data_IF_870059461362
#
_entry.id   IF_870059461362
#
_cell.length_a   1.000
_cell.length_b   1.000
_cell.length_c   1.000
_cell.angle_alpha   90.00
_cell.angle_beta   90.00
_cell.angle_gamma   90.00
#
_symmetry.space_group_name_H-M   'P 1'
#
loop_
_entity.id
_entity.type
_entity.pdbx_description
1 polymer ?
2 non-polymer ?
3 non-polymer ?
4 non-polymer ?
5 water ?
#
# COMPACT_ATOMS: atom_id res chain seq x y z
N UNK A 1 5.58 -4.35 -13.30
CA UNK A 1 4.61 -4.67 -14.34
C UNK A 1 3.27 -5.10 -13.77
N UNK A 2 2.20 -4.54 -14.32
CA UNK A 2 0.85 -4.95 -13.94
C UNK A 2 0.43 -6.14 -14.80
N UNK A 3 0.01 -7.22 -14.14
CA UNK A 3 -0.36 -8.44 -14.86
C UNK A 3 -1.74 -8.95 -14.47
N UNK A 4 -2.48 -9.44 -15.45
CA UNK A 4 -3.82 -9.97 -15.24
C UNK A 4 -3.87 -11.45 -15.63
N UNK A 5 -4.53 -12.26 -14.81
CA UNK A 5 -4.72 -13.67 -15.11
C UNK A 5 -6.17 -14.08 -14.94
N UNK A 6 -6.80 -14.52 -16.02
CA UNK A 6 -8.20 -14.96 -15.97
C UNK A 6 -8.30 -16.43 -15.59
N UNK A 7 -9.33 -16.77 -14.82
CA UNK A 7 -9.61 -18.15 -14.46
C UNK A 7 -11.11 -18.38 -14.37
N UNK A 8 -11.52 -19.65 -14.36
CA UNK A 8 -12.92 -20.00 -14.19
C UNK A 8 -13.65 -20.31 -15.49
N UNK A 9 -12.92 -20.30 -16.60
CA UNK A 9 -13.52 -20.61 -17.89
C UNK A 9 -13.76 -22.08 -18.08
N UNK A 10 -14.34 -22.45 -19.22
CA UNK A 10 -14.57 -23.85 -19.53
C UNK A 10 -15.84 -24.12 -20.31
N UNK A 11 -16.24 -25.39 -20.35
CA UNK A 11 -17.41 -25.81 -21.10
C UNK A 11 -18.63 -26.01 -20.21
N UNK A 12 -19.76 -25.43 -20.63
CA UNK A 12 -21.01 -25.59 -19.91
C UNK A 12 -22.18 -25.77 -20.86
N UNK A 13 -23.25 -26.40 -20.36
CA UNK A 13 -24.46 -26.57 -21.13
C UNK A 13 -25.26 -25.27 -21.13
N UNK A 14 -26.11 -25.07 -22.15
CA UNK A 14 -26.99 -23.89 -22.17
C UNK A 14 -27.84 -23.76 -20.91
N UNK A 15 -27.88 -22.56 -20.34
CA UNK A 15 -28.59 -22.33 -19.10
C UNK A 15 -27.72 -22.55 -17.88
N UNK A 16 -26.47 -22.97 -18.12
CA UNK A 16 -25.54 -23.25 -17.04
C UNK A 16 -24.87 -21.99 -16.50
N UNK A 17 -23.98 -22.17 -15.53
CA UNK A 17 -23.32 -21.03 -14.90
C UNK A 17 -21.81 -21.18 -14.83
N UNK A 18 -21.12 -20.05 -14.92
CA UNK A 18 -19.67 -19.98 -14.73
C UNK A 18 -19.31 -18.70 -14.00
N UNK A 19 -18.30 -18.77 -13.14
CA UNK A 19 -17.78 -17.56 -12.51
C UNK A 19 -16.34 -17.33 -12.93
N UNK A 20 -16.14 -16.28 -13.73
CA UNK A 20 -14.80 -15.88 -14.14
C UNK A 20 -14.17 -15.00 -13.09
N UNK A 21 -12.87 -15.15 -12.90
CA UNK A 21 -12.13 -14.29 -12.00
C UNK A 21 -10.83 -13.85 -12.66
N UNK A 22 -10.41 -12.64 -12.37
CA UNK A 22 -9.10 -12.16 -12.82
C UNK A 22 -8.27 -11.64 -11.67
N UNK A 23 -7.14 -12.30 -11.42
CA UNK A 23 -6.22 -11.85 -10.39
C UNK A 23 -5.32 -10.75 -10.93
N UNK A 24 -5.24 -9.64 -10.19
CA UNK A 24 -4.40 -8.52 -10.58
C UNK A 24 -3.15 -8.48 -9.68
N UNK A 25 -2.01 -8.15 -10.27
CA UNK A 25 -0.74 -8.19 -9.56
C UNK A 25 -0.52 -6.99 -8.64
N UNK A 26 -1.41 -6.00 -8.71
CA UNK A 26 -1.34 -4.85 -7.82
C UNK A 26 -2.66 -4.65 -7.09
N UNK A 27 -2.65 -3.75 -6.11
CA UNK A 27 -3.87 -3.41 -5.38
C UNK A 27 -4.85 -2.73 -6.31
N UNK A 28 -6.12 -3.12 -6.25
CA UNK A 28 -7.09 -2.72 -7.26
C UNK A 28 -8.09 -1.64 -6.81
N UNK A 29 -8.07 -1.28 -5.53
CA UNK A 29 -9.12 -0.40 -5.01
C UNK A 29 -9.07 1.00 -5.61
N UNK A 30 -7.90 1.43 -6.07
CA UNK A 30 -7.77 2.75 -6.69
C UNK A 30 -7.68 2.65 -8.21
N UNK A 31 -7.82 1.45 -8.75
CA UNK A 31 -7.87 1.30 -10.20
C UNK A 31 -9.15 1.92 -10.74
N UNK A 32 -9.02 2.85 -11.68
CA UNK A 32 -10.15 3.61 -12.19
C UNK A 32 -11.23 2.72 -12.80
N UNK A 33 -10.86 1.91 -13.78
CA UNK A 33 -11.83 1.07 -14.48
C UNK A 33 -11.32 -0.35 -14.66
N UNK A 34 -12.19 -1.32 -14.37
CA UNK A 34 -11.89 -2.72 -14.57
C UNK A 34 -12.97 -3.34 -15.45
N UNK A 35 -12.58 -3.89 -16.59
CA UNK A 35 -13.55 -4.35 -17.58
C UNK A 35 -13.46 -5.84 -17.89
N UNK A 36 -14.58 -6.38 -18.33
CA UNK A 36 -14.60 -7.68 -18.98
C UNK A 36 -14.99 -7.50 -20.44
N UNK A 37 -14.10 -7.91 -21.35
CA UNK A 37 -14.41 -7.93 -22.77
C UNK A 37 -14.64 -9.38 -23.20
N UNK A 38 -15.26 -9.56 -24.36
CA UNK A 38 -15.34 -10.89 -24.94
C UNK A 38 -15.25 -10.81 -26.45
N UNK A 39 -14.70 -11.86 -27.04
CA UNK A 39 -14.55 -11.91 -28.49
C UNK A 39 -14.90 -13.30 -29.00
N UNK A 40 -16.00 -13.37 -29.75
CA UNK A 40 -16.41 -14.61 -30.39
C UNK A 40 -15.59 -14.81 -31.66
N UNK A 41 -15.38 -16.08 -32.06
CA UNK A 41 -14.63 -16.40 -33.28
C UNK A 41 -15.14 -15.64 -34.51
N UNK A 42 -14.23 -15.02 -35.23
CA UNK A 42 -14.57 -14.31 -36.45
C UNK A 42 -15.29 -12.99 -36.23
N UNK A 43 -15.33 -12.53 -34.99
CA UNK A 43 -16.02 -11.29 -34.65
C UNK A 43 -15.14 -10.36 -33.82
N UNK A 44 -15.58 -9.12 -33.65
CA UNK A 44 -14.82 -8.11 -32.94
C UNK A 44 -15.08 -8.15 -31.44
N UNK A 45 -14.12 -7.66 -30.66
CA UNK A 45 -14.26 -7.52 -29.22
C UNK A 45 -15.45 -6.65 -28.84
N UNK A 46 -16.22 -7.09 -27.86
CA UNK A 46 -17.30 -6.29 -27.31
C UNK A 46 -17.11 -6.12 -25.81
N UNK A 47 -17.40 -4.93 -25.30
CA UNK A 47 -17.37 -4.68 -23.87
C UNK A 47 -18.57 -5.35 -23.21
N UNK A 48 -18.32 -6.21 -22.23
CA UNK A 48 -19.38 -6.95 -21.56
C UNK A 48 -19.84 -6.25 -20.28
N UNK A 49 -18.88 -5.90 -19.42
CA UNK A 49 -19.20 -5.24 -18.17
C UNK A 49 -18.02 -4.38 -17.70
N UNK A 50 -18.35 -3.32 -16.96
CA UNK A 50 -17.33 -2.41 -16.44
C UNK A 50 -17.60 -2.07 -14.98
N UNK A 51 -16.56 -2.14 -14.14
CA UNK A 51 -16.65 -1.71 -12.76
C UNK A 51 -15.78 -0.49 -12.52
N UNK A 52 -16.39 0.62 -12.13
CA UNK A 52 -15.65 1.86 -11.90
C UNK A 52 -15.23 2.01 -10.44
N UNK A 53 -14.24 2.87 -10.23
CA UNK A 53 -13.66 3.12 -8.92
C UNK A 53 -14.68 3.61 -7.90
N UNK A 54 -15.65 4.41 -8.36
CA UNK A 54 -16.64 5.00 -7.48
C UNK A 54 -17.75 4.01 -7.12
N UNK A 55 -17.63 2.77 -7.61
CA UNK A 55 -18.57 1.73 -7.25
C UNK A 55 -19.68 1.49 -8.28
N UNK A 56 -19.75 2.35 -9.28
CA UNK A 56 -20.76 2.22 -10.32
C UNK A 56 -20.38 1.13 -11.31
N UNK A 57 -21.37 0.60 -12.02
CA UNK A 57 -21.14 -0.46 -13.00
C UNK A 57 -21.91 -0.21 -14.29
N UNK A 58 -21.35 -0.69 -15.40
CA UNK A 58 -22.01 -0.65 -16.70
C UNK A 58 -22.07 -2.03 -17.31
N UNK A 59 -23.22 -2.38 -17.88
CA UNK A 59 -23.41 -3.68 -18.51
C UNK A 59 -23.87 -3.54 -19.95
N UNK A 60 -23.43 -4.46 -20.81
CA UNK A 60 -23.98 -4.57 -22.15
C UNK A 60 -25.42 -5.05 -22.02
N UNK A 61 -26.30 -4.58 -22.90
CA UNK A 61 -27.71 -4.93 -22.83
C UNK A 61 -27.95 -6.43 -22.96
N UNK A 62 -27.06 -7.11 -23.66
CA UNK A 62 -27.20 -8.53 -23.93
C UNK A 62 -26.91 -9.40 -22.72
N UNK A 63 -26.28 -8.83 -21.69
CA UNK A 63 -25.89 -9.61 -20.52
C UNK A 63 -26.58 -9.13 -19.24
N UNK A 64 -27.39 -8.09 -19.35
CA UNK A 64 -28.12 -7.56 -18.20
C UNK A 64 -29.10 -8.60 -17.66
N UNK A 65 -29.09 -8.77 -16.34
CA UNK A 65 -29.97 -9.73 -15.70
C UNK A 65 -29.43 -11.14 -15.74
N UNK A 66 -28.22 -11.29 -16.29
CA UNK A 66 -27.58 -12.60 -16.38
C UNK A 66 -26.15 -12.54 -15.82
N UNK A 67 -25.42 -11.50 -16.18
CA UNK A 67 -24.03 -11.37 -15.77
C UNK A 67 -23.88 -10.35 -14.63
N UNK A 68 -22.92 -10.59 -13.75
CA UNK A 68 -22.65 -9.66 -12.65
C UNK A 68 -21.15 -9.44 -12.48
N UNK A 69 -20.73 -8.18 -12.56
CA UNK A 69 -19.33 -7.83 -12.32
C UNK A 69 -19.17 -7.25 -10.91
N UNK A 70 -18.03 -7.53 -10.28
CA UNK A 70 -17.75 -7.02 -8.95
C UNK A 70 -16.27 -7.10 -8.63
N UNK A 71 -15.81 -6.19 -7.76
CA UNK A 71 -14.43 -6.20 -7.31
C UNK A 71 -14.31 -6.83 -5.92
N UNK A 72 -13.28 -7.65 -5.74
CA UNK A 72 -12.90 -8.12 -4.42
C UNK A 72 -11.60 -7.43 -4.02
N UNK A 73 -11.71 -6.29 -3.35
CA UNK A 73 -10.55 -5.48 -3.00
C UNK A 73 -9.57 -6.21 -2.08
N UNK A 74 -10.10 -7.10 -1.25
CA UNK A 74 -9.27 -7.86 -0.32
C UNK A 74 -8.37 -8.86 -1.05
N UNK A 75 -8.86 -9.37 -2.18
CA UNK A 75 -8.13 -10.38 -2.92
C UNK A 75 -7.55 -9.84 -4.22
N UNK A 76 -7.80 -8.55 -4.48
CA UNK A 76 -7.37 -7.90 -5.72
C UNK A 76 -7.82 -8.70 -6.94
N UNK A 77 -9.10 -9.05 -6.95
CA UNK A 77 -9.66 -9.90 -7.99
C UNK A 77 -10.94 -9.32 -8.57
N UNK A 78 -11.06 -9.34 -9.89
CA UNK A 78 -12.29 -8.93 -10.56
C UNK A 78 -13.08 -10.17 -10.95
N UNK A 79 -14.36 -10.20 -10.57
CA UNK A 79 -15.20 -11.35 -10.86
C UNK A 79 -16.23 -11.07 -11.95
N UNK A 80 -16.58 -12.10 -12.70
CA UNK A 80 -17.71 -12.04 -13.62
C UNK A 80 -18.59 -13.26 -13.42
N UNK A 81 -19.66 -13.10 -12.66
CA UNK A 81 -20.63 -14.17 -12.46
C UNK A 81 -21.55 -14.27 -13.68
N UNK A 82 -21.56 -15.44 -14.31
CA UNK A 82 -22.37 -15.63 -15.51
C UNK A 82 -23.44 -16.70 -15.29
N UNK A 83 -24.70 -16.27 -15.24
CA UNK A 83 -25.81 -17.20 -15.14
C UNK A 83 -26.60 -17.24 -16.44
N UNK A 84 -27.42 -18.28 -16.60
CA UNK A 84 -28.30 -18.43 -17.76
C UNK A 84 -27.54 -18.28 -19.08
N UNK A 85 -26.43 -18.99 -19.19
CA UNK A 85 -25.56 -18.86 -20.36
C UNK A 85 -26.23 -19.37 -21.64
N UNK A 86 -25.90 -18.73 -22.75
CA UNK A 86 -26.45 -19.08 -24.06
C UNK A 86 -25.33 -19.47 -25.01
N UNK A 87 -25.65 -20.21 -26.09
CA UNK A 87 -24.65 -20.53 -27.10
C UNK A 87 -23.93 -19.30 -27.64
N UNK A 88 -24.64 -18.19 -27.75
CA UNK A 88 -24.06 -16.95 -28.27
C UNK A 88 -23.10 -16.29 -27.28
N UNK A 89 -23.07 -16.80 -26.05
CA UNK A 89 -22.13 -16.30 -25.05
C UNK A 89 -20.74 -16.90 -25.24
N UNK A 90 -20.65 -17.90 -26.11
CA UNK A 90 -19.38 -18.57 -26.40
C UNK A 90 -18.36 -17.60 -26.97
N UNK A 91 -17.27 -17.40 -26.23
CA UNK A 91 -16.24 -16.45 -26.61
C UNK A 91 -15.01 -16.58 -25.71
N UNK A 92 -13.93 -15.92 -26.11
CA UNK A 92 -12.80 -15.72 -25.22
C UNK A 92 -13.07 -14.47 -24.39
N UNK A 93 -13.14 -14.63 -23.08
CA UNK A 93 -13.41 -13.50 -22.20
C UNK A 93 -12.10 -12.93 -21.67
N UNK A 94 -11.94 -11.62 -21.83
CA UNK A 94 -10.70 -10.94 -21.51
C UNK A 94 -10.89 -9.90 -20.42
N UNK A 95 -10.05 -9.96 -19.40
CA UNK A 95 -10.07 -8.89 -18.40
C UNK A 95 -9.26 -7.71 -18.90
N UNK A 96 -9.73 -6.52 -18.54
CA UNK A 96 -9.10 -5.29 -18.98
C UNK A 96 -9.10 -4.29 -17.83
N UNK A 97 -8.07 -3.46 -17.75
CA UNK A 97 -7.96 -2.52 -16.66
C UNK A 97 -7.34 -1.20 -17.10
N UNK A 98 -7.92 -0.10 -16.62
CA UNK A 98 -7.36 1.23 -16.82
C UNK A 98 -7.08 1.84 -15.45
N UNK A 99 -5.80 1.92 -15.10
CA UNK A 99 -5.39 2.38 -13.77
C UNK A 99 -5.85 3.80 -13.48
N UNK A 100 -5.80 4.66 -14.51
CA UNK A 100 -6.01 6.08 -14.30
C UNK A 100 -7.17 6.63 -15.13
N UNK A 101 -7.80 7.68 -14.62
CA UNK A 101 -8.74 8.45 -15.42
C UNK A 101 -7.94 9.22 -16.46
N UNK A 102 -8.03 8.79 -17.72
CA UNK A 102 -7.20 9.34 -18.77
C UNK A 102 -8.07 9.89 -19.91
N UNK A 103 -8.55 11.13 -19.74
CA UNK A 103 -9.48 11.78 -20.68
C UNK A 103 -8.90 11.98 -22.08
N UNK A 104 -7.59 12.16 -22.17
CA UNK A 104 -6.95 12.42 -23.46
C UNK A 104 -6.18 11.21 -23.98
N UNK A 105 -6.21 10.12 -23.22
CA UNK A 105 -5.56 8.88 -23.61
C UNK A 105 -4.06 9.03 -23.80
N UNK A 106 -3.41 9.72 -22.86
CA UNK A 106 -2.00 10.01 -22.98
C UNK A 106 -1.11 8.98 -22.26
N UNK A 107 -1.71 8.18 -21.40
CA UNK A 107 -0.95 7.24 -20.58
C UNK A 107 -1.42 5.80 -20.79
N UNK A 108 -1.63 5.42 -22.04
CA UNK A 108 -2.09 4.08 -22.37
C UNK A 108 -1.11 3.00 -21.96
N UNK A 109 0.17 3.19 -22.29
CA UNK A 109 1.20 2.22 -21.98
C UNK A 109 1.37 2.01 -20.49
N UNK A 110 1.12 3.05 -19.70
CA UNK A 110 1.30 2.99 -18.26
C UNK A 110 0.05 2.51 -17.53
N UNK A 111 -1.12 2.81 -18.09
CA UNK A 111 -2.37 2.58 -17.38
C UNK A 111 -3.27 1.47 -17.88
N UNK A 112 -3.10 1.05 -19.12
CA UNK A 112 -3.98 0.05 -19.71
C UNK A 112 -3.31 -1.32 -19.84
N UNK A 113 -3.98 -2.35 -19.34
CA UNK A 113 -3.44 -3.71 -19.39
C UNK A 113 -4.49 -4.74 -19.75
N UNK A 114 -4.07 -5.77 -20.49
CA UNK A 114 -4.96 -6.85 -20.90
C UNK A 114 -4.52 -8.19 -20.32
N UNK A 115 -5.49 -9.08 -20.10
CA UNK A 115 -5.19 -10.45 -19.77
C UNK A 115 -5.12 -11.27 -21.04
N UNK A 116 -4.58 -12.48 -20.95
CA UNK A 116 -4.49 -13.35 -22.13
C UNK A 116 -5.88 -13.83 -22.53
N UNK A 117 -6.75 -13.95 -21.55
CA UNK A 117 -8.13 -14.34 -21.80
C UNK A 117 -8.48 -15.72 -21.27
N UNK A 118 -9.77 -15.97 -21.14
CA UNK A 118 -10.28 -17.28 -20.72
C UNK A 118 -11.41 -17.72 -21.65
N UNK A 119 -11.26 -18.90 -22.24
CA UNK A 119 -12.25 -19.39 -23.19
C UNK A 119 -13.50 -19.93 -22.49
N UNK A 120 -14.65 -19.44 -22.90
CA UNK A 120 -15.92 -19.95 -22.42
C UNK A 120 -16.70 -20.58 -23.57
N UNK A 121 -17.06 -21.85 -23.41
CA UNK A 121 -17.79 -22.56 -24.44
C UNK A 121 -19.15 -23.01 -23.93
N UNK A 122 -20.21 -22.58 -24.61
CA UNK A 122 -21.56 -22.96 -24.25
C UNK A 122 -22.23 -23.76 -25.37
N UNK A 123 -22.36 -25.07 -25.17
CA UNK A 123 -23.01 -25.93 -26.15
C UNK A 123 -23.54 -27.20 -25.50
N UNK A 124 -24.41 -27.90 -26.22
CA UNK A 124 -25.00 -29.14 -25.72
C UNK A 124 -24.61 -30.34 -26.58
N UNK B 1 2.20 -3.77 4.20
CA UNK B 1 1.55 -3.21 5.37
C UNK B 1 1.06 -1.79 5.10
N UNK B 2 2.01 -0.89 4.88
CA UNK B 2 1.71 0.51 4.61
C UNK B 2 1.06 0.69 3.25
N UNK B 3 -0.04 1.45 3.22
CA UNK B 3 -0.72 1.73 1.96
C UNK B 3 -0.69 3.22 1.63
N UNK B 4 -0.44 3.52 0.36
CA UNK B 4 -0.40 4.90 -0.12
C UNK B 4 -1.46 5.12 -1.19
N UNK B 5 -2.21 6.21 -1.07
CA UNK B 5 -3.26 6.54 -2.04
C UNK B 5 -3.17 7.99 -2.49
N UNK B 6 -2.93 8.20 -3.78
CA UNK B 6 -2.81 9.55 -4.32
C UNK B 6 -4.16 10.12 -4.75
N UNK B 7 -4.31 11.43 -4.61
CA UNK B 7 -5.50 12.15 -5.04
C UNK B 7 -5.13 13.51 -5.59
N UNK B 8 -6.07 14.16 -6.28
CA UNK B 8 -5.86 15.50 -6.78
C UNK B 8 -5.37 15.59 -8.20
N UNK B 9 -5.20 14.44 -8.85
CA UNK B 9 -4.75 14.41 -10.23
C UNK B 9 -5.84 14.86 -11.20
N UNK B 10 -5.45 15.13 -12.44
CA UNK B 10 -6.42 15.55 -13.44
C UNK B 10 -5.83 16.27 -14.64
N UNK B 11 -6.70 16.99 -15.34
CA UNK B 11 -6.33 17.69 -16.57
C UNK B 11 -6.37 19.20 -16.41
N UNK B 12 -5.27 19.86 -16.75
CA UNK B 12 -5.19 21.32 -16.67
C UNK B 12 -4.54 21.92 -17.91
N UNK B 13 -4.81 23.20 -18.14
CA UNK B 13 -4.18 23.94 -19.22
C UNK B 13 -2.80 24.41 -18.79
N UNK B 14 -1.90 24.64 -19.76
CA UNK B 14 -0.55 25.12 -19.46
C UNK B 14 -0.56 26.38 -18.60
N UNK B 15 0.28 26.41 -17.56
CA UNK B 15 0.31 27.51 -16.63
C UNK B 15 -0.69 27.32 -15.50
N UNK B 16 -1.38 26.18 -15.53
CA UNK B 16 -2.40 25.89 -14.54
C UNK B 16 -1.83 25.32 -13.26
N UNK B 17 -2.71 24.96 -12.32
CA UNK B 17 -2.29 24.46 -11.02
C UNK B 17 -3.06 23.23 -10.57
N UNK B 18 -2.36 22.34 -9.86
CA UNK B 18 -2.96 21.17 -9.24
C UNK B 18 -2.28 20.89 -7.91
N UNK B 19 -3.04 20.40 -6.95
CA UNK B 19 -2.44 19.96 -5.69
C UNK B 19 -2.67 18.47 -5.50
N UNK B 20 -1.59 17.70 -5.51
CA UNK B 20 -1.65 16.27 -5.26
C UNK B 20 -1.52 15.98 -3.77
N UNK B 21 -2.26 14.99 -3.30
CA UNK B 21 -2.15 14.54 -1.92
C UNK B 21 -2.02 13.02 -1.90
N UNK B 22 -1.29 12.50 -0.92
CA UNK B 22 -1.24 11.07 -0.72
C UNK B 22 -1.56 10.71 0.73
N UNK B 23 -2.59 9.91 0.92
CA UNK B 23 -2.97 9.44 2.24
C UNK B 23 -2.14 8.21 2.63
N UNK B 24 -1.50 8.27 3.78
CA UNK B 24 -0.71 7.16 4.29
C UNK B 24 -1.44 6.46 5.42
N UNK B 25 -1.37 5.13 5.44
CA UNK B 25 -2.13 4.33 6.40
C UNK B 25 -1.50 4.30 7.80
N UNK B 26 -0.34 4.92 7.94
CA UNK B 26 0.34 4.98 9.24
C UNK B 26 0.73 6.42 9.59
N UNK B 27 1.12 6.62 10.85
CA UNK B 27 1.61 7.92 11.29
C UNK B 27 2.91 8.25 10.55
N UNK B 28 3.03 9.48 10.05
CA UNK B 28 4.12 9.82 9.14
C UNK B 28 5.19 10.72 9.73
N UNK B 29 5.02 11.15 10.98
CA UNK B 29 5.94 12.10 11.59
C UNK B 29 7.36 11.55 11.69
N UNK B 30 7.48 10.24 11.86
CA UNK B 30 8.79 9.62 12.07
C UNK B 30 9.32 8.94 10.81
N UNK B 31 8.55 8.97 9.73
CA UNK B 31 9.00 8.40 8.46
C UNK B 31 10.19 9.19 7.93
N UNK B 32 11.27 8.48 7.59
CA UNK B 32 12.51 9.13 7.18
C UNK B 32 12.35 9.99 5.93
N UNK B 33 11.89 9.39 4.85
CA UNK B 33 11.75 10.11 3.59
C UNK B 33 10.41 9.83 2.91
N UNK B 34 9.77 10.91 2.46
CA UNK B 34 8.53 10.79 1.69
C UNK B 34 8.72 11.52 0.36
N UNK B 35 8.55 10.79 -0.74
CA UNK B 35 8.91 11.30 -2.06
C UNK B 35 7.74 11.38 -3.03
N UNK B 36 7.88 12.28 -4.00
CA UNK B 36 7.01 12.28 -5.17
C UNK B 36 7.83 11.96 -6.41
N UNK B 37 7.50 10.86 -7.07
CA UNK B 37 8.11 10.51 -8.34
C UNK B 37 7.14 10.83 -9.47
N UNK B 38 7.65 10.91 -10.69
CA UNK B 38 6.79 11.03 -11.85
C UNK B 38 7.35 10.26 -13.03
N UNK B 39 6.46 9.73 -13.84
CA UNK B 39 6.86 8.96 -15.01
C UNK B 39 6.02 9.38 -16.22
N UNK B 40 6.67 10.07 -17.14
CA UNK B 40 6.04 10.46 -18.40
C UNK B 40 5.98 9.25 -19.32
N UNK B 41 5.04 9.25 -20.29
CA UNK B 41 4.94 8.14 -21.24
C UNK B 41 6.25 7.88 -21.99
N UNK B 42 6.65 6.61 -22.03
CA UNK B 42 7.86 6.22 -22.74
C UNK B 42 9.15 6.69 -22.08
N UNK B 43 9.06 7.10 -20.82
CA UNK B 43 10.23 7.60 -20.11
C UNK B 43 10.41 6.92 -18.75
N UNK B 44 11.60 7.07 -18.18
CA UNK B 44 11.91 6.47 -16.89
C UNK B 44 11.31 7.27 -15.74
N UNK B 45 11.21 6.65 -14.56
CA UNK B 45 10.74 7.35 -13.37
C UNK B 45 11.77 8.36 -12.91
N UNK B 46 11.29 9.56 -12.58
CA UNK B 46 12.16 10.61 -12.08
C UNK B 46 11.71 11.09 -10.71
N UNK B 47 12.67 11.34 -9.82
CA UNK B 47 12.36 11.91 -8.52
C UNK B 47 12.05 13.40 -8.67
N UNK B 48 10.87 13.80 -8.20
CA UNK B 48 10.44 15.19 -8.30
C UNK B 48 10.79 15.97 -7.05
N UNK B 49 10.32 15.49 -5.90
CA UNK B 49 10.55 16.16 -4.63
C UNK B 49 10.65 15.16 -3.49
N UNK B 50 11.38 15.54 -2.45
CA UNK B 50 11.57 14.69 -1.28
C UNK B 50 11.41 15.48 0.01
N UNK B 51 10.61 14.95 0.93
CA UNK B 51 10.45 15.55 2.25
C UNK B 51 11.11 14.68 3.30
N UNK B 52 12.11 15.22 3.99
CA UNK B 52 12.83 14.46 5.01
C UNK B 52 12.26 14.68 6.40
N UNK B 53 12.53 13.74 7.29
CA UNK B 53 12.00 13.73 8.64
C UNK B 53 12.40 14.97 9.44
N UNK B 54 13.59 15.51 9.16
CA UNK B 54 14.09 16.67 9.89
C UNK B 54 13.51 17.98 9.36
N UNK B 55 12.62 17.88 8.38
CA UNK B 55 11.95 19.06 7.84
C UNK B 55 12.59 19.62 6.60
N UNK B 56 13.75 19.09 6.23
CA UNK B 56 14.44 19.54 5.01
C UNK B 56 13.80 18.93 3.78
N UNK B 57 14.02 19.57 2.63
CA UNK B 57 13.43 19.11 1.38
C UNK B 57 14.43 19.16 0.22
N UNK B 58 14.21 18.31 -0.77
CA UNK B 58 14.98 18.33 -2.01
C UNK B 58 14.05 18.42 -3.22
N UNK B 59 14.44 19.20 -4.21
CA UNK B 59 13.64 19.36 -5.42
C UNK B 59 14.46 19.11 -6.68
N UNK B 60 13.85 18.46 -7.66
CA UNK B 60 14.45 18.36 -8.99
C UNK B 60 14.53 19.77 -9.57
N UNK B 61 15.58 20.04 -10.35
CA UNK B 61 15.81 21.37 -10.88
C UNK B 61 14.68 21.84 -11.80
N UNK B 62 14.02 20.88 -12.45
CA UNK B 62 12.99 21.20 -13.43
C UNK B 62 11.66 21.59 -12.78
N UNK B 63 11.58 21.50 -11.45
CA UNK B 63 10.34 21.82 -10.75
C UNK B 63 10.56 22.87 -9.66
N UNK B 64 11.79 23.31 -9.48
CA UNK B 64 12.11 24.33 -8.48
C UNK B 64 11.40 25.65 -8.80
N UNK B 65 10.78 26.23 -7.77
CA UNK B 65 10.07 27.49 -7.94
C UNK B 65 8.67 27.30 -8.49
N UNK B 66 8.28 26.04 -8.68
CA UNK B 66 6.96 25.72 -9.21
C UNK B 66 6.23 24.73 -8.32
N UNK B 67 6.95 23.70 -7.87
CA UNK B 67 6.34 22.65 -7.05
C UNK B 67 6.72 22.82 -5.58
N UNK B 68 5.81 22.44 -4.69
CA UNK B 68 6.08 22.49 -3.26
C UNK B 68 5.61 21.22 -2.56
N UNK B 69 6.52 20.56 -1.87
CA UNK B 69 6.18 19.36 -1.11
C UNK B 69 6.09 19.69 0.38
N UNK B 70 5.17 19.04 1.08
CA UNK B 70 5.00 19.27 2.51
C UNK B 70 4.26 18.11 3.17
N UNK B 71 4.54 17.88 4.44
CA UNK B 71 3.84 16.87 5.21
C UNK B 71 2.73 17.48 6.07
N UNK B 72 1.61 16.79 6.14
CA UNK B 72 0.58 17.12 7.12
C UNK B 72 0.55 16.02 8.16
N UNK B 73 1.28 16.23 9.26
CA UNK B 73 1.43 15.21 10.30
C UNK B 73 0.11 14.88 10.99
N UNK B 74 -0.80 15.85 11.04
CA UNK B 74 -2.09 15.65 11.69
C UNK B 74 -2.99 14.73 10.86
N UNK B 75 -2.88 14.82 9.54
CA UNK B 75 -3.75 14.06 8.65
C UNK B 75 -3.00 12.91 7.98
N UNK B 76 -1.73 12.75 8.34
CA UNK B 76 -0.87 11.72 7.76
C UNK B 76 -0.92 11.74 6.23
N UNK B 77 -0.72 12.93 5.67
CA UNK B 77 -0.86 13.14 4.24
C UNK B 77 0.34 13.89 3.68
N UNK B 78 0.85 13.43 2.54
CA UNK B 78 1.91 14.12 1.82
C UNK B 78 1.31 14.94 0.69
N UNK B 79 1.70 16.21 0.59
CA UNK B 79 1.16 17.10 -0.43
C UNK B 79 2.18 17.46 -1.49
N UNK B 80 1.71 17.66 -2.72
CA UNK B 80 2.53 18.22 -3.78
C UNK B 80 1.75 19.33 -4.48
N UNK B 81 2.09 20.57 -4.15
CA UNK B 81 1.46 21.72 -4.78
C UNK B 81 2.17 22.07 -6.07
N UNK B 82 1.45 22.02 -7.19
CA UNK B 82 2.04 22.28 -8.49
C UNK B 82 1.47 23.55 -9.12
N UNK B 83 2.34 24.52 -9.37
CA UNK B 83 1.95 25.74 -10.08
C UNK B 83 2.72 25.89 -11.37
N UNK B 84 2.21 26.74 -12.27
CA UNK B 84 2.86 27.04 -13.54
C UNK B 84 3.18 25.76 -14.32
N UNK B 85 2.18 24.88 -14.43
CA UNK B 85 2.38 23.59 -15.06
C UNK B 85 2.63 23.73 -16.56
N UNK B 86 3.41 22.79 -17.10
CA UNK B 86 3.79 22.80 -18.51
C UNK B 86 3.45 21.45 -19.13
N UNK B 87 3.29 21.40 -20.48
CA UNK B 87 3.05 20.13 -21.16
C UNK B 87 4.03 19.04 -20.77
N UNK B 88 5.26 19.42 -20.50
CA UNK B 88 6.31 18.48 -20.12
C UNK B 88 6.15 17.95 -18.70
N UNK B 89 5.19 18.49 -17.97
CA UNK B 89 4.88 18.01 -16.63
C UNK B 89 3.88 16.85 -16.68
N UNK B 90 3.38 16.56 -17.88
CA UNK B 90 2.44 15.46 -18.07
C UNK B 90 3.08 14.13 -17.71
N UNK B 91 2.54 13.48 -16.68
CA UNK B 91 3.09 12.21 -16.20
C UNK B 91 2.17 11.58 -15.17
N UNK B 92 2.42 10.30 -14.89
CA UNK B 92 1.83 9.66 -13.72
C UNK B 92 2.69 10.01 -12.51
N UNK B 93 2.11 10.70 -11.55
CA UNK B 93 2.83 11.07 -10.35
C UNK B 93 2.60 10.05 -9.25
N UNK B 94 3.70 9.55 -8.69
CA UNK B 94 3.65 8.46 -7.73
C UNK B 94 4.18 8.91 -6.38
N UNK B 95 3.43 8.62 -5.32
CA UNK B 95 3.95 8.85 -3.99
C UNK B 95 4.85 7.68 -3.61
N UNK B 96 5.87 7.98 -2.81
CA UNK B 96 6.86 6.99 -2.42
C UNK B 96 7.32 7.25 -1.00
N UNK B 97 7.49 6.18 -0.24
CA UNK B 97 7.86 6.32 1.17
C UNK B 97 9.03 5.40 1.51
N UNK B 98 9.97 5.92 2.29
CA UNK B 98 11.06 5.12 2.86
C UNK B 98 11.09 5.34 4.36
N UNK B 99 10.55 4.38 5.11
CA UNK B 99 10.40 4.51 6.55
C UNK B 99 11.72 4.77 7.26
N UNK B 100 12.76 4.03 6.88
CA UNK B 100 14.00 4.02 7.64
C UNK B 100 15.16 4.68 6.90
N UNK B 101 15.92 5.49 7.63
CA UNK B 101 17.23 5.91 7.16
C UNK B 101 18.09 4.65 7.14
N UNK B 102 18.14 4.01 5.97
CA UNK B 102 18.83 2.74 5.83
C UNK B 102 19.99 2.87 4.86
N UNK B 103 21.18 3.18 5.38
CA UNK B 103 22.37 3.30 4.54
C UNK B 103 22.91 1.92 4.17
N UNK B 104 22.25 0.89 4.68
CA UNK B 104 22.64 -0.49 4.41
C UNK B 104 21.73 -1.12 3.37
N UNK B 105 20.43 -0.92 3.51
CA UNK B 105 19.47 -1.45 2.56
C UNK B 105 18.94 -2.80 2.96
N UNK B 106 19.02 -3.09 4.25
CA UNK B 106 18.37 -4.28 4.79
C UNK B 106 16.88 -4.17 4.50
N UNK B 107 16.38 -2.92 4.51
CA UNK B 107 14.97 -2.65 4.34
C UNK B 107 14.44 -3.23 3.04
N UNK B 108 14.62 -2.47 1.97
CA UNK B 108 14.07 -2.83 0.67
C UNK B 108 12.57 -2.93 0.80
N UNK B 109 12.09 -4.14 1.09
CA UNK B 109 10.67 -4.35 1.27
C UNK B 109 10.00 -3.83 2.54
N UNK B 110 10.76 -3.64 3.61
CA UNK B 110 10.16 -3.24 4.88
C UNK B 110 9.76 -1.77 4.87
N UNK B 111 10.69 -0.91 4.49
CA UNK B 111 10.51 0.54 4.58
C UNK B 111 10.02 1.22 3.32
N UNK B 112 10.17 0.57 2.18
CA UNK B 112 9.85 1.19 0.90
C UNK B 112 8.46 0.78 0.41
N UNK B 113 7.63 1.78 0.13
CA UNK B 113 6.29 1.54 -0.38
C UNK B 113 5.95 2.51 -1.51
N UNK B 114 5.15 2.03 -2.46
CA UNK B 114 4.72 2.85 -3.59
C UNK B 114 3.21 2.99 -3.63
N UNK B 115 2.74 4.12 -4.15
CA UNK B 115 1.34 4.28 -4.45
C UNK B 115 1.06 3.86 -5.87
N UNK B 116 -0.20 3.72 -6.22
CA UNK B 116 -0.58 3.33 -7.58
C UNK B 116 -0.28 4.46 -8.56
N UNK B 117 -0.43 5.69 -8.07
CA UNK B 117 -0.14 6.86 -8.89
C UNK B 117 -1.37 7.68 -9.24
N UNK B 118 -1.14 8.90 -9.68
CA UNK B 118 -2.21 9.77 -10.15
C UNK B 118 -1.78 10.45 -11.44
N UNK B 119 -2.66 10.43 -12.44
CA UNK B 119 -2.32 10.98 -13.75
C UNK B 119 -2.52 12.50 -13.80
N UNK B 120 -1.47 13.20 -14.19
CA UNK B 120 -1.54 14.64 -14.41
C UNK B 120 -1.34 14.94 -15.89
N UNK B 121 -2.35 15.51 -16.52
CA UNK B 121 -2.28 15.84 -17.94
C UNK B 121 -2.29 17.36 -18.13
N UNK B 122 -1.28 17.87 -18.83
CA UNK B 122 -1.20 19.31 -19.09
C UNK B 122 -1.23 19.61 -20.57
N UNK B 123 -2.34 20.17 -21.03
CA UNK B 123 -2.49 20.59 -22.42
C UNK B 123 -3.76 21.43 -22.58
N UNK B 124 -4.02 21.88 -23.81
CA UNK B 124 -5.22 22.63 -24.10
C UNK B 124 -5.66 22.43 -25.55
N UNK C 1 -3.11 11.17 19.71
CA UNK C 1 -1.83 11.65 19.21
C UNK C 1 -0.69 11.08 20.05
N UNK C 2 -0.80 9.80 20.39
CA UNK C 2 0.29 9.13 21.09
C UNK C 2 1.35 8.71 20.07
N UNK C 3 2.56 9.23 20.25
CA UNK C 3 3.64 8.99 19.31
C UNK C 3 4.69 8.06 19.88
N UNK C 4 5.10 7.06 19.09
CA UNK C 4 6.13 6.13 19.50
C UNK C 4 7.33 6.20 18.57
N UNK C 5 8.52 6.36 19.15
CA UNK C 5 9.74 6.42 18.36
C UNK C 5 10.78 5.43 18.89
N UNK C 6 11.13 4.45 18.06
CA UNK C 6 12.11 3.45 18.46
C UNK C 6 13.54 3.88 18.16
N UNK C 7 14.47 3.37 18.96
CA UNK C 7 15.89 3.64 18.76
C UNK C 7 16.73 2.44 19.19
N UNK C 8 18.00 2.43 18.80
CA UNK C 8 18.93 1.42 19.27
C UNK C 8 19.10 0.21 18.38
N UNK C 9 18.46 0.23 17.22
CA UNK C 9 18.58 -0.87 16.27
C UNK C 9 19.96 -0.88 15.61
N UNK C 10 20.22 -1.89 14.79
CA UNK C 10 21.48 -1.95 14.07
C UNK C 10 21.94 -3.35 13.71
N UNK C 11 23.20 -3.45 13.31
CA UNK C 11 23.79 -4.71 12.88
C UNK C 11 24.75 -5.28 13.92
N UNK C 12 24.53 -6.54 14.28
CA UNK C 12 25.42 -7.22 15.22
C UNK C 12 25.69 -8.66 14.78
N UNK C 13 26.84 -9.17 15.19
CA UNK C 13 27.22 -10.55 14.93
C UNK C 13 26.50 -11.45 15.95
N UNK C 14 26.26 -12.72 15.57
CA UNK C 14 25.59 -13.68 16.45
C UNK C 14 26.22 -13.77 17.84
N UNK C 15 25.38 -13.72 18.88
CA UNK C 15 25.86 -13.75 20.24
C UNK C 15 26.06 -12.35 20.79
N UNK C 16 25.85 -11.36 19.94
CA UNK C 16 26.02 -9.96 20.33
C UNK C 16 24.86 -9.44 21.14
N UNK C 17 24.95 -8.17 21.55
CA UNK C 17 23.90 -7.55 22.34
C UNK C 17 23.42 -6.24 21.73
N UNK C 18 22.12 -5.98 21.87
CA UNK C 18 21.51 -4.72 21.47
C UNK C 18 20.46 -4.32 22.48
N UNK C 19 20.35 -3.02 22.75
CA UNK C 19 19.26 -2.54 23.59
C UNK C 19 18.37 -1.58 22.81
N UNK C 20 17.12 -1.99 22.63
CA UNK C 20 16.14 -1.15 21.95
C UNK C 20 15.43 -0.26 22.96
N UNK C 21 14.99 0.90 22.51
CA UNK C 21 14.22 1.81 23.34
C UNK C 21 13.12 2.46 22.51
N UNK C 22 11.99 2.73 23.14
CA UNK C 22 10.92 3.47 22.48
C UNK C 22 10.45 4.63 23.33
N UNK C 23 10.63 5.85 22.82
CA UNK C 23 10.15 7.05 23.48
C UNK C 23 8.66 7.23 23.21
N UNK C 24 7.89 7.40 24.27
CA UNK C 24 6.45 7.63 24.16
C UNK C 24 6.12 9.09 24.46
N UNK C 25 5.20 9.66 23.69
CA UNK C 25 4.91 11.09 23.78
C UNK C 25 4.01 11.45 24.97
N UNK C 26 3.55 10.44 25.71
CA UNK C 26 2.76 10.68 26.90
C UNK C 26 3.32 9.93 28.10
N UNK C 27 2.78 10.19 29.28
CA UNK C 27 3.17 9.47 30.48
C UNK C 27 2.73 8.02 30.36
N UNK C 28 3.61 7.09 30.74
CA UNK C 28 3.39 5.68 30.46
C UNK C 28 3.03 4.83 31.68
N UNK C 29 3.02 5.43 32.87
CA UNK C 29 2.85 4.64 34.09
C UNK C 29 1.47 3.98 34.17
N UNK C 30 0.47 4.59 33.54
CA UNK C 30 -0.89 4.03 33.57
C UNK C 30 -1.28 3.36 32.26
N UNK C 31 -0.33 3.28 31.32
CA UNK C 31 -0.58 2.52 30.09
C UNK C 31 -0.70 1.05 30.45
N UNK C 32 -1.83 0.45 30.10
CA UNK C 32 -2.12 -0.93 30.46
C UNK C 32 -1.07 -1.92 29.96
N UNK C 33 -0.80 -1.89 28.66
CA UNK C 33 0.15 -2.82 28.07
C UNK C 33 1.09 -2.14 27.08
N UNK C 34 2.38 -2.48 27.18
CA UNK C 34 3.38 -1.98 26.25
C UNK C 34 4.14 -3.16 25.66
N UNK C 35 4.12 -3.27 24.34
CA UNK C 35 4.63 -4.47 23.68
C UNK C 35 5.80 -4.21 22.74
N UNK C 36 6.59 -5.25 22.52
CA UNK C 36 7.55 -5.29 21.42
C UNK C 36 7.14 -6.41 20.47
N UNK C 37 6.85 -6.03 19.22
CA UNK C 37 6.61 -7.02 18.17
C UNK C 37 7.82 -7.08 17.26
N UNK C 38 7.95 -8.17 16.50
CA UNK C 38 8.99 -8.24 15.49
C UNK C 38 8.45 -8.90 14.23
N UNK C 39 8.96 -8.48 13.08
CA UNK C 39 8.49 -8.99 11.80
C UNK C 39 9.65 -9.16 10.83
N UNK C 40 9.84 -10.40 10.38
CA UNK C 40 10.86 -10.72 9.39
C UNK C 40 10.28 -10.52 7.99
N UNK C 41 11.16 -10.39 6.98
CA UNK C 41 10.66 -10.24 5.61
C UNK C 41 9.81 -11.43 5.15
N UNK C 42 8.61 -11.15 4.62
CA UNK C 42 7.75 -12.18 4.09
C UNK C 42 6.99 -12.97 5.15
N UNK C 43 7.16 -12.58 6.40
CA UNK C 43 6.47 -13.23 7.50
C UNK C 43 5.61 -12.22 8.26
N UNK C 44 4.76 -12.72 9.16
CA UNK C 44 3.87 -11.83 9.90
C UNK C 44 4.40 -11.52 11.30
N UNK C 45 3.77 -10.56 11.95
CA UNK C 45 4.21 -10.07 13.25
C UNK C 45 4.16 -11.13 14.35
N UNK C 46 5.22 -11.17 15.15
CA UNK C 46 5.26 -12.02 16.34
C UNK C 46 5.42 -11.17 17.58
N UNK C 47 4.57 -11.40 18.58
CA UNK C 47 4.73 -10.73 19.86
C UNK C 47 5.98 -11.25 20.55
N UNK C 48 6.89 -10.34 20.88
CA UNK C 48 8.15 -10.73 21.53
C UNK C 48 8.04 -10.64 23.04
N UNK C 49 7.68 -9.47 23.54
CA UNK C 49 7.57 -9.26 24.97
C UNK C 49 6.46 -8.25 25.28
N UNK C 50 5.87 -8.39 26.47
CA UNK C 50 4.82 -7.48 26.91
C UNK C 50 5.04 -7.04 28.35
N UNK C 51 4.99 -5.73 28.57
CA UNK C 51 5.05 -5.19 29.92
C UNK C 51 3.68 -4.67 30.34
N UNK C 52 3.16 -5.21 31.43
CA UNK C 52 1.83 -4.81 31.91
C UNK C 52 1.91 -3.75 33.00
N UNK C 53 0.79 -3.05 33.17
CA UNK C 53 0.68 -1.94 34.12
C UNK C 53 0.97 -2.34 35.56
N UNK C 54 0.59 -3.56 35.92
CA UNK C 54 0.75 -4.04 37.29
C UNK C 54 2.16 -4.54 37.57
N UNK C 55 3.02 -4.53 36.56
CA UNK C 55 4.40 -4.91 36.74
C UNK C 55 4.74 -6.28 36.19
N UNK C 56 3.73 -7.05 35.82
CA UNK C 56 3.95 -8.38 35.26
C UNK C 56 4.46 -8.29 33.83
N UNK C 57 5.08 -9.37 33.36
CA UNK C 57 5.62 -9.41 32.00
C UNK C 57 5.34 -10.74 31.31
N UNK C 58 5.21 -10.70 29.99
CA UNK C 58 5.08 -11.91 29.18
C UNK C 58 6.18 -11.95 28.12
N UNK C 59 6.78 -13.12 27.94
CA UNK C 59 7.83 -13.29 26.94
C UNK C 59 7.51 -14.46 26.01
N UNK C 60 7.90 -14.31 24.75
CA UNK C 60 7.84 -15.43 23.82
C UNK C 60 8.87 -16.47 24.25
N UNK C 61 8.56 -17.74 24.03
CA UNK C 61 9.43 -18.83 24.47
C UNK C 61 10.81 -18.76 23.84
N UNK C 62 10.89 -18.24 22.62
CA UNK C 62 12.13 -18.22 21.87
C UNK C 62 13.09 -17.11 22.33
N UNK C 63 12.61 -16.22 23.19
CA UNK C 63 13.45 -15.11 23.65
C UNK C 63 13.64 -15.11 25.16
N UNK C 64 13.04 -16.08 25.84
CA UNK C 64 13.17 -16.18 27.29
C UNK C 64 14.62 -16.46 27.70
N UNK C 65 15.09 -15.73 28.71
CA UNK C 65 16.45 -15.89 29.18
C UNK C 65 17.46 -15.15 28.32
N UNK C 66 16.96 -14.43 27.32
CA UNK C 66 17.81 -13.66 26.43
C UNK C 66 17.36 -12.21 26.36
N UNK C 67 16.05 -12.01 26.24
CA UNK C 67 15.49 -10.67 26.12
C UNK C 67 14.88 -10.22 27.44
N UNK C 68 14.94 -8.91 27.70
CA UNK C 68 14.31 -8.34 28.88
C UNK C 68 13.56 -7.06 28.54
N UNK C 69 12.28 -7.01 28.90
CA UNK C 69 11.48 -5.81 28.70
C UNK C 69 11.31 -5.10 30.04
N UNK C 70 11.26 -3.76 29.99
CA UNK C 70 11.07 -2.96 31.20
C UNK C 70 10.60 -1.56 30.85
N UNK C 71 9.96 -0.90 31.82
CA UNK C 71 9.51 0.47 31.64
C UNK C 71 10.39 1.45 32.43
N UNK C 72 10.67 2.60 31.82
CA UNK C 72 11.25 3.71 32.54
C UNK C 72 10.19 4.79 32.65
N UNK C 73 9.44 4.76 33.75
CA UNK C 73 8.32 5.69 33.95
C UNK C 73 8.77 7.14 34.00
N UNK C 74 9.99 7.36 34.48
CA UNK C 74 10.52 8.72 34.59
C UNK C 74 10.83 9.30 33.21
N UNK C 75 11.32 8.46 32.31
CA UNK C 75 11.70 8.91 30.98
C UNK C 75 10.62 8.60 29.94
N UNK C 76 9.55 7.95 30.39
CA UNK C 76 8.47 7.51 29.51
C UNK C 76 9.02 6.71 28.33
N UNK C 77 9.83 5.71 28.64
CA UNK C 77 10.52 4.92 27.62
C UNK C 77 10.41 3.43 27.90
N UNK C 78 10.11 2.65 26.86
CA UNK C 78 10.09 1.21 26.96
C UNK C 78 11.40 0.63 26.43
N UNK C 79 11.99 -0.30 27.18
CA UNK C 79 13.26 -0.88 26.78
C UNK C 79 13.14 -2.36 26.43
N UNK C 80 13.98 -2.80 25.49
CA UNK C 80 14.12 -4.22 25.20
C UNK C 80 15.60 -4.58 25.14
N UNK C 81 16.11 -5.10 26.25
CA UNK C 81 17.50 -5.55 26.30
C UNK C 81 17.62 -6.91 25.64
N UNK C 82 18.48 -6.99 24.62
CA UNK C 82 18.64 -8.25 23.87
C UNK C 82 20.05 -8.78 23.96
N UNK C 83 20.21 -9.91 24.64
CA UNK C 83 21.49 -10.60 24.71
C UNK C 83 21.43 -11.93 23.96
N UNK C 84 22.60 -12.48 23.63
CA UNK C 84 22.71 -13.76 22.93
C UNK C 84 21.87 -13.77 21.65
N UNK C 85 22.09 -12.76 20.81
CA UNK C 85 21.29 -12.60 19.59
C UNK C 85 21.64 -13.66 18.54
N UNK C 86 20.61 -14.14 17.86
CA UNK C 86 20.76 -15.18 16.85
C UNK C 86 20.31 -14.65 15.48
N UNK C 87 20.80 -15.26 14.40
CA UNK C 87 20.38 -14.86 13.05
C UNK C 87 18.87 -14.80 12.86
N UNK C 88 18.16 -15.70 13.53
CA UNK C 88 16.69 -15.74 13.43
C UNK C 88 16.02 -14.58 14.17
N UNK C 89 16.81 -13.83 14.94
CA UNK C 89 16.28 -12.64 15.62
C UNK C 89 16.23 -11.45 14.67
N UNK C 90 16.78 -11.62 13.48
CA UNK C 90 16.76 -10.56 12.47
C UNK C 90 15.34 -10.22 12.04
N UNK C 91 14.93 -8.99 12.29
CA UNK C 91 13.59 -8.52 11.97
C UNK C 91 13.46 -7.03 12.22
N UNK C 92 12.33 -6.46 11.81
CA UNK C 92 11.96 -5.12 12.22
C UNK C 92 11.25 -5.20 13.56
N UNK C 93 11.83 -4.59 14.58
CA UNK C 93 11.24 -4.64 15.91
C UNK C 93 10.35 -3.43 16.12
N UNK C 94 9.09 -3.71 16.43
CA UNK C 94 8.06 -2.68 16.53
C UNK C 94 7.58 -2.49 17.96
N UNK C 95 7.53 -1.24 18.41
CA UNK C 95 6.92 -0.97 19.69
C UNK C 95 5.41 -0.83 19.52
N UNK C 96 4.68 -1.30 20.53
CA UNK C 96 3.22 -1.28 20.48
C UNK C 96 2.68 -0.90 21.84
N UNK C 97 1.58 -0.18 21.84
CA UNK C 97 0.98 0.24 23.07
C UNK C 97 -0.55 0.13 23.10
N UNK C 98 -1.07 -0.29 24.24
CA UNK C 98 -2.51 -0.32 24.47
C UNK C 98 -2.80 0.44 25.76
N UNK C 99 -3.32 1.66 25.62
CA UNK C 99 -3.53 2.55 26.76
C UNK C 99 -4.48 1.96 27.80
N UNK C 100 -5.52 1.28 27.33
CA UNK C 100 -6.58 0.84 28.22
C UNK C 100 -6.75 -0.68 28.21
N UNK C 101 -7.17 -1.22 29.34
CA UNK C 101 -7.59 -2.61 29.39
C UNK C 101 -8.89 -2.72 28.59
N UNK C 102 -8.76 -3.09 27.33
CA UNK C 102 -9.90 -3.10 26.41
C UNK C 102 -10.35 -4.54 26.12
N UNK C 103 -11.39 -5.00 26.85
CA UNK C 103 -11.87 -6.37 26.69
C UNK C 103 -12.64 -6.58 25.39
N UNK C 104 -13.34 -5.55 24.94
CA UNK C 104 -14.18 -5.66 23.75
C UNK C 104 -13.56 -4.94 22.56
N UNK C 105 -12.33 -4.45 22.73
CA UNK C 105 -11.62 -3.75 21.67
C UNK C 105 -12.39 -2.56 21.14
N UNK C 106 -13.08 -1.85 22.02
CA UNK C 106 -13.97 -0.77 21.60
C UNK C 106 -13.23 0.57 21.49
N UNK C 107 -12.21 0.76 22.31
CA UNK C 107 -11.44 2.01 22.28
C UNK C 107 -10.73 2.15 20.94
N UNK C 108 -10.25 1.02 20.42
CA UNK C 108 -9.68 0.94 19.08
C UNK C 108 -8.61 1.97 18.77
N UNK C 109 -8.96 2.94 17.93
CA UNK C 109 -8.03 3.94 17.48
C UNK C 109 -7.57 4.88 18.59
N UNK C 110 -8.34 4.94 19.67
CA UNK C 110 -8.01 5.80 20.79
C UNK C 110 -6.90 5.23 21.67
N UNK C 111 -6.85 3.90 21.76
CA UNK C 111 -5.97 3.26 22.73
C UNK C 111 -4.76 2.52 22.18
N UNK C 112 -4.79 2.19 20.90
CA UNK C 112 -3.72 1.39 20.30
C UNK C 112 -2.85 2.21 19.34
N UNK C 113 -1.54 2.13 19.55
CA UNK C 113 -0.59 2.87 18.71
C UNK C 113 0.65 2.04 18.39
N UNK C 114 1.23 2.29 17.22
CA UNK C 114 2.41 1.57 16.77
C UNK C 114 3.59 2.50 16.55
N UNK C 115 4.79 1.96 16.71
CA UNK C 115 6.00 2.66 16.30
C UNK C 115 6.27 2.35 14.84
N UNK C 116 7.20 3.06 14.24
CA UNK C 116 7.56 2.83 12.84
C UNK C 116 8.41 1.57 12.72
N UNK C 117 9.17 1.27 13.77
CA UNK C 117 10.00 0.08 13.80
C UNK C 117 11.48 0.40 13.81
N UNK C 118 12.27 -0.53 14.36
CA UNK C 118 13.71 -0.40 14.38
C UNK C 118 14.36 -1.63 13.75
N UNK C 119 15.31 -1.40 12.85
CA UNK C 119 15.94 -2.49 12.12
C UNK C 119 16.98 -3.22 12.98
N UNK C 120 16.83 -4.54 13.09
CA UNK C 120 17.80 -5.37 13.78
C UNK C 120 18.27 -6.51 12.89
N UNK C 121 19.55 -6.51 12.57
CA UNK C 121 20.13 -7.54 11.72
C UNK C 121 21.22 -8.30 12.48
N UNK C 122 21.06 -9.62 12.57
CA UNK C 122 22.05 -10.45 13.25
C UNK C 122 22.79 -11.36 12.26
N UNK C 123 23.95 -10.90 11.83
CA UNK C 123 24.82 -11.67 10.94
C UNK C 123 26.16 -10.97 10.79
N UNK C 124 27.03 -11.54 9.95
CA UNK C 124 28.32 -10.92 9.63
C UNK C 124 28.93 -11.60 8.41
#
# INVERSE_FOLDING_TARGET
EVQLVESGGGLVQPGGSLRLSCAVSISIFDIYAMDWYRQAPGKQRDLVATSFRDGSTNYADSVKGRFTISRDNAKNTLYLQMNSLKPEDTAVYLCHVSLYRDPLGVAGGMGVYWGKGALVTVSS
EVQLVESGGGLVQPGGSLRLSCAVSISIFDIYAMDWYRQAPGKQRDLVATSFRDGSTNYADSVKGRFTISRDNAKNTLYLQMNSLKPEDTAVYLCHVSLYRDPLGVAGGMGVYWGKGALVTVSS
EVQLVESGGGLVQPGGSLRLSCAVSISIFDIYAMDWYRQAPGKQRDLVATSFRDGSTNYADSVKGRFTISRDNAKNTLYLQMNSLKPEDTAVYLCHVSLYRDPLGVAGGMGVYWGKGALVTVSS
#
